data_IF_797278750763
#
_entry.id   IF_797278750763
#
_cell.length_a   1.000
_cell.length_b   1.000
_cell.length_c   1.000
_cell.angle_alpha   90.00
_cell.angle_beta   90.00
_cell.angle_gamma   90.00
#
_symmetry.space_group_name_H-M   'P 1'
#
loop_
_entity.id
_entity.type
_entity.pdbx_description
1 polymer ?
#
# COMPACT_ATOMS: atom_id res chain seq x y z
N UNK A 1 10.79 4.20 25.57
CA UNK A 1 10.93 3.06 24.64
C UNK A 1 9.75 4.38 23.67
N UNK A 2 8.88 4.74 23.61
CA UNK A 2 8.22 5.00 22.45
C UNK A 2 8.95 5.88 21.34
N UNK A 3 9.62 7.27 21.89
CA UNK A 3 10.32 8.15 21.47
C UNK A 3 11.73 7.60 20.40
N UNK A 4 11.71 6.30 20.58
CA UNK A 4 13.08 5.24 19.69
C UNK A 4 12.69 4.57 19.00
N UNK A 5 11.48 4.19 19.27
CA UNK A 5 11.21 3.24 18.25
C UNK A 5 10.21 3.03 17.34
N UNK A 6 8.70 4.29 17.80
CA UNK A 6 7.58 5.11 17.64
C UNK A 6 7.66 5.11 15.89
N UNK A 7 8.67 5.82 15.52
CA UNK A 7 8.48 5.93 14.09
C UNK A 7 8.39 4.74 13.61
N UNK A 8 9.47 3.89 13.27
CA UNK A 8 10.24 2.66 13.10
C UNK A 8 8.68 1.31 12.89
N UNK A 9 7.86 1.13 14.43
CA UNK A 9 7.00 1.04 14.32
C UNK A 9 5.74 1.19 13.93
N UNK A 10 5.42 2.76 13.61
CA UNK A 10 3.97 3.25 12.75
C UNK A 10 4.54 3.15 11.68
N UNK A 11 5.60 3.44 10.73
CA UNK A 11 5.82 2.50 9.61
C UNK A 11 5.65 1.34 9.32
N UNK A 12 5.60 0.44 9.97
CA UNK A 12 5.58 -0.85 10.01
C UNK A 12 3.80 -1.54 9.83
N UNK A 13 3.37 -0.75 10.89
CA UNK A 13 2.08 -0.67 11.42
C UNK A 13 1.14 0.01 9.89
N UNK A 14 1.13 1.06 9.65
CA UNK A 14 1.00 1.39 8.39
C UNK A 14 1.33 0.58 6.91
N UNK A 15 2.08 -0.09 6.48
CA UNK A 15 2.06 -1.18 6.35
C UNK A 15 1.70 -2.36 5.88
N UNK A 16 0.98 -2.86 7.47
CA UNK A 16 0.21 -3.67 7.61
C UNK A 16 -1.14 -3.31 7.33
N UNK A 17 -1.60 -2.47 7.66
CA UNK A 17 -2.93 -1.55 7.51
C UNK A 17 -3.71 -1.33 6.41
N UNK A 18 -2.31 -1.32 4.79
CA UNK A 18 -2.48 -1.08 3.53
C UNK A 18 -3.00 -2.50 2.99
N UNK A 19 -2.59 -2.84 3.45
CA UNK A 19 -2.88 -4.39 2.85
C UNK A 19 -4.51 -4.85 2.84
N UNK A 20 -5.26 -4.52 3.90
CA UNK A 20 -6.34 -4.69 3.69
C UNK A 20 -7.27 -4.21 2.86
N UNK A 21 -6.80 -2.60 3.18
CA UNK A 21 -7.62 -1.60 1.82
C UNK A 21 -7.24 -1.67 0.92
N UNK A 22 -5.30 -2.14 0.20
CA UNK A 22 -5.69 -2.52 -0.97
C UNK A 22 -6.55 -3.65 -1.31
N UNK A 23 -6.17 -4.86 -0.69
CA UNK A 23 -7.25 -5.84 -1.46
C UNK A 23 -8.61 -5.37 -1.38
N UNK A 24 -9.41 -4.62 -0.85
CA UNK A 24 -10.52 -4.21 -0.57
C UNK A 24 -10.74 -3.03 -1.98
N UNK A 25 -10.09 -2.16 -2.26
CA UNK A 25 -10.13 -1.70 -3.58
C UNK A 25 -9.71 -2.19 -4.67
N UNK A 26 -9.43 -3.49 -4.81
CA UNK A 26 -9.11 -4.07 -6.03
C UNK A 26 -10.28 -4.72 -6.00
N UNK A 27 -10.83 -5.23 -5.26
CA UNK A 27 -11.74 -6.04 -4.98
C UNK A 27 -13.14 -5.55 -5.36
N UNK A 28 -13.35 -4.13 -4.97
CA UNK A 28 -14.41 -3.55 -5.27
C UNK A 28 -14.18 -2.96 -7.27
N UNK A 29 -12.74 -2.87 -7.65
CA UNK A 29 -12.50 -2.34 -9.21
C UNK A 29 -13.14 -3.77 -9.92
N UNK A 30 -12.47 -4.67 -9.88
CA UNK A 30 -13.34 -6.34 -10.55
C UNK A 30 -14.84 -5.92 -10.24
N UNK A 31 -15.23 -5.73 -8.88
CA UNK A 31 -16.82 -5.75 -8.76
C UNK A 31 -17.52 -5.00 -9.62
N UNK A 32 -16.68 -3.69 -9.98
CA UNK A 32 -17.50 -2.82 -10.67
C UNK A 32 -17.28 -2.69 -12.31
N UNK A 33 -15.76 -3.39 -12.54
CA UNK A 33 -15.80 -3.92 -14.04
C UNK A 33 -16.83 -4.62 -14.91
N UNK A 34 -17.59 -5.42 -14.03
CA UNK A 34 -18.07 -6.69 -13.93
C UNK A 34 -19.86 -6.08 -14.52
N UNK A 35 -20.12 -4.68 -13.97
CA UNK A 35 -21.41 -4.37 -14.57
C UNK A 35 -21.46 -2.90 -14.82
N UNK A 36 -20.72 -2.20 -16.31
CA UNK A 36 -21.02 -0.95 -16.65
C UNK A 36 -22.07 -0.58 -17.15
N UNK A 37 -22.50 0.39 -16.39
CA UNK A 37 -23.41 1.27 -15.98
C UNK A 37 -23.44 3.00 -15.53
N UNK A 38 -24.57 3.38 -15.69
CA UNK A 38 -24.06 5.12 -15.85
C UNK A 38 -23.12 5.15 -14.90
N UNK A 39 -22.40 4.98 -13.74
CA UNK A 39 -21.85 4.72 -13.02
C UNK A 39 -20.00 4.91 -12.80
N UNK A 40 -19.66 4.62 -14.50
CA UNK A 40 -18.39 4.57 -14.39
C UNK A 40 -17.37 5.24 -14.28
N UNK A 41 -18.39 6.68 -14.09
CA UNK A 41 -17.17 8.11 -13.98
C UNK A 41 -16.93 7.94 -12.02
N UNK A 42 -18.01 7.62 -11.25
CA UNK A 42 -18.30 7.41 -10.17
C UNK A 42 -17.22 6.44 -9.36
N UNK A 43 -17.08 5.56 -10.37
CA UNK A 43 -16.38 4.27 -9.95
C UNK A 43 -14.82 4.64 -9.83
N UNK A 44 -14.24 5.38 -11.34
CA UNK A 44 -13.18 5.79 -11.54
C UNK A 44 -12.43 6.58 -10.86
N UNK A 45 -13.40 7.70 -10.06
CA UNK A 45 -13.13 8.80 -8.97
C UNK A 45 -12.69 7.81 -7.98
N UNK A 46 -13.58 6.75 -7.69
CA UNK A 46 -13.48 6.22 -6.36
C UNK A 46 -12.06 5.06 -5.83
N UNK A 47 -11.99 4.66 -7.54
CA UNK A 47 -10.49 3.90 -7.51
C UNK A 47 -9.35 4.50 -7.68
N UNK A 48 -9.47 5.97 -8.24
CA UNK A 48 -8.27 6.74 -7.94
C UNK A 48 -8.17 7.54 -6.74
N UNK A 49 -9.53 7.83 -5.87
CA UNK A 49 -9.32 8.01 -4.47
C UNK A 49 -8.80 7.15 -3.72
N UNK A 50 -9.41 5.97 -3.64
CA UNK A 50 -8.63 4.74 -3.14
C UNK A 50 -6.90 4.73 -3.27
N UNK A 51 -6.77 4.37 -4.62
CA UNK A 51 -5.36 4.25 -5.06
C UNK A 51 -4.35 5.78 -4.43
N UNK A 52 -4.81 6.77 -4.14
CA UNK A 52 -3.78 7.99 -3.56
C UNK A 52 -4.01 7.76 -2.13
N UNK A 53 -4.55 7.60 -1.61
CA UNK A 53 -5.06 7.03 -0.11
C UNK A 53 -3.87 5.77 -0.11
N UNK A 54 -3.61 4.61 -0.51
CA UNK A 54 -3.20 3.74 -0.31
C UNK A 54 -1.04 4.45 -0.77
N UNK A 55 -1.15 4.88 -1.76
CA UNK A 55 -0.16 5.59 -2.20
C UNK A 55 0.29 6.16 -0.92
N UNK A 56 -0.38 7.32 -0.14
CA UNK A 56 -0.16 8.44 0.49
C UNK A 56 0.40 7.48 1.82
N UNK A 57 -0.41 6.73 2.58
CA UNK A 57 -0.13 5.31 3.67
C UNK A 57 1.03 4.93 3.91
N UNK A 58 1.21 4.71 2.33
CA UNK A 58 3.07 3.90 2.08
C UNK A 58 4.44 4.70 1.59
N UNK A 59 3.78 6.04 1.45
CA UNK A 59 4.56 7.06 1.48
C UNK A 59 4.77 7.73 2.94
N UNK A 60 3.83 7.60 3.84
CA UNK A 60 3.81 8.57 4.94
C UNK A 60 4.96 6.95 6.09
N UNK A 61 4.61 5.99 5.58
CA UNK A 61 5.59 5.09 6.03
C UNK A 61 7.11 4.76 5.73
N UNK A 62 7.42 5.43 4.31
CA UNK A 62 8.46 4.96 3.81
C UNK A 62 9.63 6.75 4.93
N UNK A 63 8.96 7.47 4.66
CA UNK A 63 9.71 8.97 5.22
C UNK A 63 9.63 8.38 6.75
N UNK A 64 8.70 7.97 7.55
CA UNK A 64 9.08 7.22 8.89
C UNK A 64 10.08 6.73 9.46
N UNK A 65 10.12 5.58 8.04
CA UNK A 65 11.32 4.80 8.32
C UNK A 65 12.61 5.31 7.91
N UNK A 66 12.61 6.24 6.75
CA UNK A 66 13.96 6.90 6.77
C UNK A 66 14.36 7.66 8.02
N UNK A 67 13.27 8.77 8.39
CA UNK A 67 13.64 9.58 9.47
C UNK A 67 13.94 8.99 10.61
N UNK A 68 14.02 7.50 11.00
CA UNK A 68 14.19 6.33 11.79
C UNK A 68 15.73 6.19 11.98
N UNK A 69 15.77 5.72 10.29
CA UNK A 69 17.26 5.63 9.73
C UNK A 69 18.04 6.69 10.20
N UNK A 70 17.62 7.99 9.76
CA UNK A 70 18.26 9.19 9.76
C UNK A 70 18.90 9.50 11.50
N UNK A 71 17.80 9.29 12.52
CA UNK A 71 18.30 9.41 13.78
C UNK A 71 19.15 8.24 14.37
N UNK A 72 18.69 6.97 14.04
CA UNK A 72 19.86 5.72 14.18
C UNK A 72 21.24 5.88 13.75
N UNK A 73 21.45 6.49 12.67
CA UNK A 73 23.04 6.89 12.12
C UNK A 73 23.65 8.45 12.61
N UNK A 74 22.99 8.94 13.29
CA UNK A 74 23.71 9.70 13.90
C UNK A 74 24.09 9.74 15.62
N UNK A 75 23.04 8.16 15.99
CA UNK A 75 23.49 7.35 17.47
C UNK A 75 24.46 6.83 16.94
N UNK A 76 25.23 7.09 15.80
CA UNK A 76 26.33 5.68 15.72
C UNK A 76 25.60 3.95 15.60
N UNK A 77 24.36 4.05 15.59
CA UNK A 77 23.05 2.29 16.23
C UNK A 77 23.02 2.24 14.53
N UNK A 78 23.44 1.04 14.51
CA UNK A 78 22.80 0.08 13.30
C UNK A 78 21.03 0.32 13.41
N UNK A 79 20.66 1.08 12.04
CA UNK A 79 19.20 1.40 12.03
C UNK A 79 17.93 -0.20 11.54
N UNK A 80 18.39 -1.15 12.19
CA UNK A 80 17.47 -2.35 11.34
C UNK A 80 16.20 -2.10 11.57
N UNK A 81 15.71 -1.79 12.26
CA UNK A 81 13.87 -1.48 11.99
C UNK A 81 13.77 -0.91 11.50
N UNK A 82 14.57 0.79 11.35
CA UNK A 82 14.17 1.15 10.53
C UNK A 82 14.23 0.70 8.65
N UNK A 83 14.93 0.05 8.24
CA UNK A 83 15.20 -0.41 7.10
C UNK A 83 14.21 -1.31 7.20
N UNK A 84 13.94 -2.57 8.28
CA UNK A 84 12.43 -3.25 8.22
C UNK A 84 11.18 -2.51 7.75
N UNK A 85 11.02 -1.42 8.49
CA UNK A 85 9.70 -0.47 7.83
C UNK A 85 9.65 -0.07 6.47
N UNK A 86 11.20 0.43 6.13
CA UNK A 86 10.93 0.39 4.33
C UNK A 86 10.73 -0.29 3.58
N UNK A 87 11.45 -2.10 3.76
CA UNK A 87 11.41 -2.80 2.88
C UNK A 87 9.95 -3.12 3.14
N UNK A 88 9.06 -3.44 4.53
CA UNK A 88 7.77 -3.72 4.36
C UNK A 88 6.81 -2.55 3.46
N UNK A 89 7.05 -1.59 3.19
CA UNK A 89 6.48 -0.44 2.96
C UNK A 89 6.83 -1.21 1.51
N UNK A 90 7.94 -1.44 0.70
CA UNK A 90 7.94 -1.24 -0.94
C UNK A 90 7.59 -2.51 -0.80
N UNK A 91 7.75 -3.74 -0.42
CA UNK A 91 6.75 -5.27 -0.75
C UNK A 91 5.24 -4.66 -0.65
N UNK A 92 4.44 -4.56 0.03
CA UNK A 92 3.45 -3.74 0.02
C UNK A 92 3.07 -2.74 -1.25
N UNK A 93 3.58 -1.86 -1.52
CA UNK A 93 3.56 -1.12 -2.81
C UNK A 93 4.08 -2.13 -3.76
N UNK A 94 4.61 -3.19 -4.48
CA UNK A 94 5.02 -4.02 -5.07
C UNK A 94 3.52 -5.03 -4.96
N UNK A 95 3.03 -5.27 -4.47
CA UNK A 95 1.80 -6.48 -4.05
C UNK A 95 0.98 -5.02 -4.70
N UNK A 96 1.04 -4.06 -4.18
CA UNK A 96 -0.36 -3.41 -4.91
C UNK A 96 -0.42 -3.34 -6.14
N UNK A 97 0.76 -2.88 -6.51
CA UNK A 97 0.80 -2.62 -8.53
C UNK A 97 1.10 -4.25 -9.12
N UNK A 98 1.08 -5.34 -8.30
CA UNK A 98 0.72 -6.61 -9.03
C UNK A 98 -1.05 -6.61 -8.78
N UNK A 99 -1.76 -6.47 -8.20
CA UNK A 99 -3.07 -6.70 -7.78
C UNK A 99 -3.39 -5.74 -8.90
N UNK A 100 -3.44 -4.22 -8.72
CA UNK A 100 -4.22 -3.63 -9.59
C UNK A 100 -3.55 -3.32 -11.44
N UNK A 101 -2.96 -4.76 -11.40
CA UNK A 101 -2.29 -4.82 -12.60
C UNK A 101 -3.68 -5.36 -13.92
N UNK A 102 -3.29 -4.59 -15.05
CA UNK A 102 -4.33 -4.75 -16.14
C UNK A 102 -4.39 -6.73 -16.23
N UNK A 103 -3.39 -6.79 -16.22
CA UNK A 103 -2.82 -8.36 -16.32
C UNK A 103 -3.30 -9.44 -15.25
N UNK A 104 -3.51 -8.82 -14.51
CA UNK A 104 -4.32 -10.07 -12.75
C UNK A 104 -5.63 -9.50 -13.34
N UNK A 105 -6.43 -8.87 -13.82
CA UNK A 105 -7.89 -8.28 -13.65
C UNK A 105 -8.29 -9.56 -15.27
N UNK A 106 -7.70 -9.20 -15.99
CA UNK A 106 -7.78 -9.76 -17.53
C UNK A 106 -7.48 -11.48 -16.84
N UNK A 107 -6.15 -11.79 -16.74
CA UNK A 107 -6.22 -13.49 -15.85
C UNK A 107 -7.89 -13.85 -14.92
N UNK A 108 -8.03 -12.69 -13.90
CA UNK A 108 -8.75 -13.15 -13.29
C UNK A 108 -10.23 -13.51 -13.83
N UNK A 109 -10.68 -12.23 -15.00
CA UNK A 109 -12.12 -12.98 -15.35
C UNK A 109 -11.94 -13.81 -16.38
N UNK A 110 -10.53 -13.69 -17.54
CA UNK A 110 -11.13 -15.75 -17.88
C UNK A 110 -10.93 -17.22 -17.02
N UNK A 111 -10.33 -16.66 -15.55
CA UNK A 111 -10.35 -17.82 -14.61
C UNK A 111 -11.61 -17.98 -14.36
N UNK A 112 -12.47 -17.17 -13.62
CA UNK A 112 -14.33 -16.76 -13.38
C UNK A 112 -15.06 -17.55 -14.93
N UNK A 113 -14.59 -17.48 -15.82
CA UNK A 113 -15.27 -17.56 -17.49
C UNK A 113 -16.33 -16.46 -17.95
N UNK A 114 -16.39 -15.01 -17.44
CA UNK A 114 -16.70 -13.95 -17.71
C UNK A 114 -15.89 -13.29 -18.99
#
# INVERSE_FOLDING_TARGET
MWRRHGPAILSIVLAILAVPLSFFVWYALISLGAYPGDQAVSDLLIGVLYTAIVHSILLAGILLGVSSIRARRREKIVPIVGWIGIVLNAIVLIYWELLVSPWLVVLWNRAIGA
#
